data_IF_327346016731
#
_entry.id   IF_327346016731
#
_cell.length_a   1.000
_cell.length_b   1.000
_cell.length_c   1.000
_cell.angle_alpha   90.00
_cell.angle_beta   90.00
_cell.angle_gamma   90.00
#
_symmetry.space_group_name_H-M   'P 1'
#
loop_
_entity.id
_entity.type
_entity.pdbx_description
1 polymer ?
#
# COMPACT_ATOMS: atom_id res chain seq x y z
N UNK A 1 -18.07 -3.85 10.68
CA UNK A 1 -18.25 -4.77 10.05
C UNK A 1 -18.79 -5.05 8.65
N UNK A 2 -19.01 -4.01 7.80
CA UNK A 2 -19.78 -4.24 6.69
C UNK A 2 -19.10 -4.57 5.36
N UNK A 3 -17.87 -3.98 5.54
CA UNK A 3 -17.21 -4.21 3.75
C UNK A 3 -15.97 -6.00 3.69
N UNK A 4 -15.97 -6.56 4.56
CA UNK A 4 -15.37 -7.67 4.53
C UNK A 4 -13.77 -7.50 4.56
N UNK A 5 -13.59 -6.49 4.84
CA UNK A 5 -12.24 -6.42 4.85
C UNK A 5 -10.97 -7.04 6.12
N UNK A 6 -10.34 -7.79 5.82
CA UNK A 6 -9.45 -8.06 6.85
C UNK A 6 -8.16 -7.28 6.83
N UNK A 7 -7.77 -7.19 8.05
CA UNK A 7 -6.19 -6.26 8.51
C UNK A 7 -5.56 -7.79 9.19
N UNK A 8 -4.25 -6.99 8.90
CA UNK A 8 -3.41 -7.65 9.82
C UNK A 8 -2.03 -6.83 9.82
N UNK A 9 -1.39 -7.43 11.02
CA UNK A 9 0.01 -6.02 11.49
C UNK A 9 0.68 -5.11 10.38
N UNK A 10 1.18 -4.36 10.15
CA UNK A 10 1.39 -3.94 8.95
C UNK A 10 2.78 -4.50 8.47
N UNK A 11 3.19 -4.36 7.27
CA UNK A 11 4.37 -5.15 6.42
C UNK A 11 5.73 -3.99 6.44
N UNK A 12 5.18 -2.77 6.49
CA UNK A 12 6.05 -1.73 6.40
C UNK A 12 6.07 -1.02 7.93
N UNK A 13 6.65 -0.68 8.49
CA UNK A 13 6.62 0.06 9.76
C UNK A 13 7.30 1.14 9.95
N UNK A 14 8.20 1.56 8.57
CA UNK A 14 9.21 2.95 8.41
C UNK A 14 7.73 4.10 7.95
N UNK A 15 6.70 3.92 7.85
CA UNK A 15 5.89 4.86 7.70
C UNK A 15 4.76 5.16 8.80
N UNK A 16 5.07 4.68 9.90
CA UNK A 16 4.15 4.51 11.09
C UNK A 16 5.00 6.02 11.48
N UNK A 17 5.38 6.99 11.10
CA UNK A 17 6.29 8.30 11.32
C UNK A 17 5.09 9.31 11.06
N UNK A 18 4.58 8.68 10.10
CA UNK A 18 3.47 10.10 9.30
C UNK A 18 2.20 9.87 10.00
N UNK A 19 2.03 9.42 10.87
CA UNK A 19 0.63 9.16 11.94
C UNK A 19 -0.40 8.94 11.45
N UNK A 20 -0.32 7.78 10.12
CA UNK A 20 -1.68 7.94 9.19
C UNK A 20 -1.95 6.52 9.44
N UNK A 21 -3.27 6.46 9.93
CA UNK A 21 -4.89 5.56 10.01
C UNK A 21 -5.50 4.98 9.12
N UNK A 22 -5.72 3.92 9.36
CA UNK A 22 -7.38 3.80 8.36
C UNK A 22 -8.47 4.53 9.08
N UNK A 23 -9.01 5.27 8.10
CA UNK A 23 -10.16 6.21 8.92
C UNK A 23 -11.48 5.76 7.97
N UNK A 24 -12.78 6.63 8.52
CA UNK A 24 -13.91 6.85 8.07
C UNK A 24 -14.37 8.08 7.67
N UNK A 25 -14.42 8.85 6.61
CA UNK A 25 -14.73 10.54 6.18
C UNK A 25 -16.36 10.34 6.66
N UNK A 26 -16.86 11.78 6.93
CA UNK A 26 -18.30 12.09 6.87
C UNK A 26 -19.15 11.41 5.75
N UNK A 27 -18.90 11.25 4.84
CA UNK A 27 -19.25 10.86 3.60
C UNK A 27 -19.80 8.94 3.92
N UNK A 28 -19.12 8.53 4.86
CA UNK A 28 -18.82 6.91 4.95
C UNK A 28 -18.20 6.40 3.72
N UNK A 29 -17.11 6.85 3.68
CA UNK A 29 -16.32 6.40 2.80
C UNK A 29 -14.98 5.87 3.17
N UNK A 30 -14.19 4.99 3.16
CA UNK A 30 -12.89 4.01 3.63
C UNK A 30 -11.55 5.00 2.89
N UNK A 31 -11.03 5.80 4.01
CA UNK A 31 -9.20 5.89 3.57
C UNK A 31 -8.07 5.02 3.91
N UNK A 32 -7.45 4.73 3.31
CA UNK A 32 -6.68 3.92 3.48
C UNK A 32 -4.98 4.36 3.37
N UNK A 33 -4.04 3.99 4.19
CA UNK A 33 -2.41 4.73 3.90
C UNK A 33 -2.00 3.13 3.26
N UNK A 34 -1.70 3.59 2.12
CA UNK A 34 -1.08 2.80 1.07
C UNK A 34 0.31 2.82 0.73
N UNK A 35 1.19 1.96 0.81
CA UNK A 35 2.99 1.94 0.64
C UNK A 35 2.49 1.63 -1.48
N UNK A 36 3.75 2.01 -1.90
CA UNK A 36 3.81 1.54 -3.58
C UNK A 36 5.48 1.89 -3.13
N UNK A 37 5.08 0.14 -4.37
CA UNK A 37 6.42 -0.47 -4.36
C UNK A 37 7.27 -0.21 -5.29
N UNK A 38 8.43 0.32 -5.68
CA UNK A 38 9.35 0.51 -6.77
C UNK A 38 10.51 -0.46 -6.31
N UNK A 39 10.40 -2.24 -6.87
CA UNK A 39 11.24 -3.14 -6.64
C UNK A 39 12.56 -2.64 -7.24
N UNK A 40 12.53 -2.56 -8.87
CA UNK A 40 13.41 -2.56 -9.63
C UNK A 40 14.46 -1.26 -8.77
N UNK A 41 13.67 -0.14 -8.60
CA UNK A 41 15.08 1.04 -8.07
C UNK A 41 15.22 1.15 -6.66
N UNK A 42 14.18 -0.28 -5.82
CA UNK A 42 14.63 -0.45 -4.14
C UNK A 42 13.76 0.96 -3.79
N UNK A 43 13.08 1.78 -4.44
CA UNK A 43 12.34 2.83 -3.84
C UNK A 43 10.97 2.47 -3.41
N UNK A 44 10.23 3.62 -2.60
CA UNK A 44 8.87 3.62 -2.44
C UNK A 44 8.02 4.79 -1.96
N UNK A 45 6.82 4.98 -2.26
CA UNK A 45 6.03 5.82 -1.70
C UNK A 45 4.99 5.88 -1.07
N UNK A 46 4.94 6.73 -0.16
CA UNK A 46 3.54 6.41 0.84
C UNK A 46 3.02 7.25 0.38
N UNK A 47 1.47 6.98 0.48
CA UNK A 47 0.30 7.76 0.61
C UNK A 47 -0.30 7.66 1.56
N UNK A 48 -0.86 8.52 2.27
CA UNK A 48 -1.37 9.20 3.74
C UNK A 48 -2.71 8.65 3.36
N UNK A 49 -3.62 8.77 2.54
CA UNK A 49 -4.77 9.20 2.51
C UNK A 49 -4.81 8.76 1.22
N UNK A 50 -5.89 7.46 1.01
CA UNK A 50 -6.45 6.95 -0.72
C UNK A 50 -7.59 6.28 0.08
N UNK A 51 -8.52 7.07 -0.28
CA UNK A 51 -9.90 6.82 -0.45
C UNK A 51 -10.34 5.15 -1.27
N UNK A 52 -11.46 5.03 -0.81
CA UNK A 52 -11.62 3.53 -1.30
C UNK A 52 -12.07 3.62 -2.47
N UNK A 53 -12.62 4.62 -2.82
CA UNK A 53 -13.38 4.86 -4.14
C UNK A 53 -12.46 5.15 -5.46
N UNK A 54 -11.12 5.91 -4.72
CA UNK A 54 -10.09 6.21 -5.79
C UNK A 54 -9.65 5.23 -6.88
N UNK A 55 -9.08 5.55 -7.29
CA UNK A 55 -8.44 4.24 -8.68
C UNK A 55 -6.63 4.57 -8.39
N UNK A 56 -6.34 3.55 -8.85
CA UNK A 56 -4.66 3.52 -8.67
C UNK A 56 -4.05 4.35 -9.75
N UNK A 57 -4.50 4.56 -10.79
CA UNK A 57 -5.11 5.43 -12.29
C UNK A 57 -4.68 6.93 -11.15
N UNK A 58 -5.20 7.80 -10.49
CA UNK A 58 -5.08 9.00 -10.13
C UNK A 58 -4.38 8.82 -9.39
N UNK A 59 -4.23 8.37 -8.49
CA UNK A 59 -2.69 8.21 -7.70
C UNK A 59 -1.44 8.40 -8.22
N UNK A 60 -1.23 7.19 -9.41
CA UNK A 60 -0.57 7.20 -9.82
C UNK A 60 -0.18 8.65 -10.53
N UNK A 61 -1.14 9.20 -11.44
CA UNK A 61 -0.96 10.24 -12.15
C UNK A 61 0.13 11.41 -11.49
N UNK A 62 -0.06 11.51 -10.03
CA UNK A 62 0.53 12.09 -8.72
C UNK A 62 1.80 11.76 -8.98
N UNK A 63 2.07 10.53 -8.37
CA UNK A 63 3.54 10.02 -7.96
C UNK A 63 4.40 9.90 -9.19
N UNK A 64 3.85 9.15 -10.08
CA UNK A 64 4.57 8.88 -11.48
C UNK A 64 4.03 10.16 -13.03
N UNK A 65 4.09 11.28 -12.29
CA UNK A 65 3.39 12.48 -13.71
C UNK A 65 3.95 11.77 -14.69
N UNK A 66 2.87 11.77 -15.86
CA UNK A 66 2.99 11.89 -17.55
C UNK A 66 3.56 12.74 -18.41
N UNK A 67 3.41 14.12 -17.79
CA UNK A 67 4.52 15.32 -18.19
C UNK A 67 4.37 16.12 -16.74
N UNK A 68 6.37 16.51 -17.19
CA UNK A 68 6.52 17.47 -15.85
C UNK A 68 8.09 16.30 -15.85
N UNK A 69 8.21 16.87 -14.35
CA UNK A 69 9.67 16.40 -13.92
C UNK A 69 9.33 15.00 -13.02
N UNK A 70 9.54 13.96 -14.02
CA UNK A 70 10.05 12.82 -13.02
C UNK A 70 9.91 12.66 -11.62
N UNK A 71 9.85 11.72 -10.89
CA UNK A 71 10.85 11.39 -9.24
C UNK A 71 12.15 11.81 -9.12
N UNK A 72 12.64 12.20 -8.48
CA UNK A 72 14.15 12.66 -8.05
C UNK A 72 15.09 11.11 -8.47
N UNK A 73 14.41 9.99 -7.88
CA UNK A 73 15.38 8.64 -8.16
C UNK A 73 14.74 8.12 -9.49
N UNK A 74 13.88 8.42 -10.57
CA UNK A 74 13.74 7.84 -11.49
C UNK A 74 14.69 9.22 -12.54
N UNK A 75 16.01 9.08 -12.44
CA UNK A 75 16.40 9.95 -13.57
C UNK A 75 16.52 9.85 -15.14
N UNK A 76 16.28 8.17 -15.62
CA UNK A 76 16.34 8.11 -16.89
C UNK A 76 14.94 8.60 -17.11
N UNK A 77 13.74 8.44 -16.70
CA UNK A 77 12.39 9.13 -16.78
C UNK A 77 11.66 7.45 -17.36
N UNK A 78 11.86 6.64 -16.35
CA UNK A 78 11.32 5.07 -17.18
C UNK A 78 9.62 4.87 -16.38
N UNK A 79 9.30 5.81 -15.80
CA UNK A 79 8.14 5.40 -14.57
C UNK A 79 7.30 6.22 -14.90
N UNK A 80 5.87 5.90 -15.41
CA UNK A 80 5.38 6.96 -15.89
C UNK A 80 4.34 5.92 -15.48
N UNK A 81 2.92 6.57 -15.21
CA UNK A 81 1.41 6.10 -14.74
C UNK A 81 1.28 5.49 -15.83
N UNK A 82 1.29 5.65 -17.06
CA UNK A 82 0.56 4.99 -18.52
C UNK A 82 1.76 3.89 -18.39
N UNK A 83 3.06 3.65 -18.19
CA UNK A 83 3.73 2.15 -18.32
C UNK A 83 3.99 1.49 -17.32
N UNK A 84 3.41 1.85 -16.00
CA UNK A 84 3.79 1.13 -15.03
C UNK A 84 2.45 0.30 -15.15
N UNK A 85 2.59 -1.58 -14.45
CA UNK A 85 1.54 -2.84 -13.74
C UNK A 85 1.55 -2.43 -12.28
N UNK A 86 0.31 -2.49 -11.76
CA UNK A 86 -0.01 -2.36 -10.41
C UNK A 86 -0.34 -4.04 -10.39
N UNK A 87 0.33 -4.55 -9.01
CA UNK A 87 0.25 -5.71 -8.49
C UNK A 87 0.09 -5.59 -6.87
N UNK A 88 -0.68 -6.33 -6.28
CA UNK A 88 -0.37 -6.82 -5.00
C UNK A 88 -0.79 -8.35 -4.62
N UNK A 89 -0.34 -8.43 -3.34
CA UNK A 89 -0.11 -10.04 -2.83
C UNK A 89 -1.07 -10.62 -1.96
N UNK A 90 -2.05 -11.31 -1.42
CA UNK A 90 -3.30 -11.81 -0.76
C UNK A 90 -2.33 -12.42 0.08
N UNK A 91 -3.04 -12.45 1.82
CA UNK A 91 -2.76 -13.17 2.55
C UNK A 91 -1.52 -13.04 3.35
N UNK A 92 -0.19 -12.08 2.68
CA UNK A 92 0.71 -12.32 3.36
C UNK A 92 1.44 -12.27 4.93
N UNK A 93 -0.19 -11.49 5.47
CA UNK A 93 -0.21 -11.65 7.25
C UNK A 93 -1.00 -12.05 7.33
N UNK A 94 -1.51 -12.82 8.42
CA UNK A 94 -2.23 -13.38 9.22
C UNK A 94 -3.69 -11.86 9.99
N UNK A 95 -4.56 -12.26 9.50
CA UNK A 95 -5.85 -11.30 10.01
C UNK A 95 -5.91 -11.61 11.62
N UNK A 96 -5.91 -10.16 11.86
CA UNK A 96 -6.87 -9.64 13.11
C UNK A 96 -7.17 -8.84 13.57
N UNK A 97 -8.33 -8.35 14.71
CA UNK A 97 -8.92 -7.11 14.80
C UNK A 97 -8.27 -6.19 14.53
N UNK A 98 -8.61 -5.00 14.03
CA UNK A 98 -8.28 -4.12 13.49
C UNK A 98 -7.61 -3.17 14.94
N UNK A 99 -8.08 -3.31 16.28
CA UNK A 99 -7.42 -2.71 17.09
C UNK A 99 -6.14 -3.63 17.51
N UNK A 100 -5.84 -4.33 17.17
CA UNK A 100 -4.49 -5.67 17.04
C UNK A 100 -3.66 -5.48 16.11
N UNK A 101 -4.37 -4.84 14.97
CA UNK A 101 -3.10 -4.76 13.60
C UNK A 101 -2.61 -3.36 13.77
N UNK A 102 -3.28 -2.40 14.17
CA UNK A 102 -2.19 -1.28 14.04
C UNK A 102 -2.09 -0.61 15.35
N UNK A 103 -2.56 -1.20 16.84
CA UNK A 103 -2.19 -0.45 18.15
C UNK A 103 -0.77 -0.94 18.34
N UNK A 104 0.06 -0.07 19.16
CA UNK A 104 1.36 -0.32 19.99
C UNK A 104 1.45 -1.36 20.74
N UNK A 105 0.72 -2.64 20.49
CA UNK A 105 1.38 -3.91 20.94
C UNK A 105 1.77 -4.94 19.50
N UNK A 106 1.52 -4.20 18.45
CA UNK A 106 1.70 -5.36 17.31
C UNK A 106 3.62 -5.62 16.84
N UNK A 107 4.35 -5.21 18.28
CA UNK A 107 5.68 -4.96 18.10
C UNK A 107 6.51 -6.02 18.59
N UNK A 108 5.44 -7.57 19.09
CA UNK A 108 5.89 -8.80 18.84
C UNK A 108 6.68 -8.90 17.64
N UNK A 109 7.55 -8.54 16.99
CA UNK A 109 8.15 -9.08 15.85
C UNK A 109 8.69 -10.26 17.00
N UNK A 110 8.26 -11.40 16.92
CA UNK A 110 8.44 -12.66 16.56
C UNK A 110 10.50 -12.73 16.02
N UNK A 111 11.25 -12.62 16.81
CA UNK A 111 12.58 -12.35 16.01
C UNK A 111 13.10 -14.57 15.58
N UNK A 112 11.81 -14.51 14.62
CA UNK A 112 11.97 -16.00 14.17
C UNK A 112 11.79 -15.99 12.57
N UNK A 113 13.31 -15.92 12.44
CA UNK A 113 13.66 -16.60 10.77
C UNK A 113 13.23 -15.23 10.04
N UNK A 114 14.18 -15.49 9.19
CA UNK A 114 14.67 -14.47 7.53
C UNK A 114 13.49 -15.51 6.73
N UNK A 115 12.82 -16.08 7.41
CA UNK A 115 11.40 -17.10 6.83
C UNK A 115 10.34 -16.08 7.14
N UNK A 116 9.86 -15.16 6.58
CA UNK A 116 8.85 -14.84 6.25
C UNK A 116 7.70 -15.57 5.69
N UNK A 117 6.80 -15.79 6.08
CA UNK A 117 5.98 -16.81 5.60
C UNK A 117 5.44 -16.72 4.33
N UNK A 118 6.68 -17.98 3.46
CA UNK A 118 6.43 -18.06 2.15
C UNK A 118 5.33 -18.40 1.70
N UNK A 119 4.27 -17.75 1.80
CA UNK A 119 3.05 -18.20 1.32
C UNK A 119 3.11 -18.26 -0.20
N UNK A 120 2.83 -19.14 -1.00
CA UNK A 120 2.67 -19.39 -2.64
C UNK A 120 1.94 -18.16 -3.19
N UNK A 121 2.20 -17.28 -2.64
CA UNK A 121 1.01 -16.05 -2.68
C UNK A 121 1.20 -15.24 -3.77
N UNK A 122 -0.03 -15.68 -5.02
CA UNK A 122 -0.46 -15.72 -6.20
C UNK A 122 -0.41 -13.90 -6.09
N UNK A 123 0.69 -13.37 -7.06
CA UNK A 123 0.78 -11.49 -7.35
C UNK A 123 -0.37 -11.32 -8.47
N UNK A 124 -1.48 -10.51 -8.01
CA UNK A 124 -2.44 -10.29 -9.03
C UNK A 124 -1.91 -8.59 -9.70
N UNK A 125 -2.57 -8.88 -11.03
CA UNK A 125 -2.07 -7.05 -11.26
C UNK A 125 -3.76 -6.86 -11.21
N UNK A 126 -3.45 -5.54 -10.95
CA UNK A 126 -4.75 -4.39 -10.17
C UNK A 126 -4.95 -3.86 -11.54
N UNK A 127 -6.08 -3.95 -12.01
CA UNK A 127 -6.60 -2.89 -13.69
C UNK A 127 -6.55 -1.44 -12.81
N UNK A 128 -5.61 -0.22 -13.52
CA UNK A 128 -5.19 0.89 -13.69
C UNK A 128 -6.58 1.48 -12.38
N UNK A 129 -7.92 1.17 -13.99
CA UNK A 129 -8.95 1.71 -13.18
C UNK A 129 -9.94 1.35 -11.97
N UNK A 130 -9.32 0.02 -11.36
CA UNK A 130 -10.39 -0.52 -10.27
C UNK A 130 -10.07 0.40 -8.91
N UNK A 131 -10.82 0.94 -8.12
CA UNK A 131 -11.33 1.03 -7.13
C UNK A 131 -10.37 0.19 -6.03
N UNK A 132 -10.02 0.61 -4.54
CA UNK A 132 -9.30 -0.23 -4.01
C UNK A 132 -10.70 -1.52 -2.85
#
# INVERSE_FOLDING_TARGET
>A
ASRGVQVGPPMFTSFRAYDAEPHVDEAGCMHWPVVLLYPESGESDFIADFAEVSTFAEHLAVVLPEVGRPPAWDAAGRYRASNVDVFWQERVVRARPLEQAFGEGSLEVEKGSEEAARTDGAWWRVPPAAPL
#
